data_IF_596312131652
#
_entry.id   IF_596312131652
#
_cell.length_a   1.000
_cell.length_b   1.000
_cell.length_c   1.000
_cell.angle_alpha   90.00
_cell.angle_beta   90.00
_cell.angle_gamma   90.00
#
_symmetry.space_group_name_H-M   'P 1'
#
loop_
_entity.id
_entity.type
_entity.pdbx_description
1 polymer ?
#
# COMPACT_ATOMS: atom_id res chain seq x y z
N UNK A 1 22.45 76.32 -22.83
CA UNK A 1 23.37 75.14 -23.91
C UNK A 1 23.34 73.91 -22.80
N UNK A 2 22.77 72.83 -22.64
CA UNK A 2 22.97 71.45 -22.33
C UNK A 2 23.16 71.97 -20.50
N UNK A 3 21.98 71.02 -19.66
CA UNK A 3 21.70 69.31 -19.22
C UNK A 3 22.97 68.70 -18.89
N UNK A 4 22.42 68.10 -17.60
CA UNK A 4 22.93 66.98 -16.92
C UNK A 4 22.08 67.17 -15.48
N UNK A 5 20.89 66.52 -14.73
CA UNK A 5 20.09 65.54 -14.27
C UNK A 5 20.29 65.06 -12.93
N UNK A 6 19.84 65.33 -12.08
CA UNK A 6 19.58 64.39 -10.76
C UNK A 6 19.25 63.00 -11.23
N UNK A 7 19.48 62.28 -10.64
CA UNK A 7 18.88 60.94 -10.15
C UNK A 7 18.93 60.56 -8.69
N UNK A 8 18.33 60.53 -7.56
CA UNK A 8 17.95 59.66 -6.32
C UNK A 8 17.50 58.54 -7.43
N UNK A 9 17.58 57.52 -6.40
CA UNK A 9 16.98 56.62 -6.52
C UNK A 9 16.29 55.96 -5.55
N UNK A 10 14.87 55.86 -5.79
CA UNK A 10 13.69 55.53 -4.31
C UNK A 10 13.64 53.90 -4.54
N UNK A 11 14.21 53.29 -3.04
CA UNK A 11 14.28 51.92 -2.60
C UNK A 11 12.80 51.50 -2.40
N UNK A 12 12.10 50.82 -3.14
CA UNK A 12 11.05 50.18 -2.96
C UNK A 12 11.30 49.01 -1.84
N UNK A 13 11.26 49.02 -0.63
CA UNK A 13 11.15 48.19 -0.13
C UNK A 13 9.34 46.95 0.05
N UNK A 14 9.43 46.23 -0.94
CA UNK A 14 8.79 44.74 -1.37
C UNK A 14 8.59 44.12 0.07
N UNK A 15 6.82 43.85 1.43
CA UNK A 15 7.31 42.89 2.44
C UNK A 15 6.87 41.85 1.11
N UNK A 16 7.98 40.79 1.63
CA UNK A 16 7.57 39.70 0.90
C UNK A 16 6.31 38.79 2.29
N UNK A 17 5.31 38.91 1.46
CA UNK A 17 3.99 38.25 2.11
C UNK A 17 4.32 36.64 2.09
N UNK A 18 4.80 35.56 2.94
CA UNK A 18 4.74 34.29 3.07
C UNK A 18 3.63 33.61 3.08
N UNK A 19 2.83 33.30 2.30
CA UNK A 19 1.55 32.77 1.89
C UNK A 19 2.31 31.33 2.15
N UNK A 20 1.47 31.06 3.58
CA UNK A 20 1.67 29.83 4.19
C UNK A 20 0.31 29.05 3.27
N UNK A 21 0.73 28.22 2.26
CA UNK A 21 -0.13 27.10 1.75
C UNK A 21 -0.47 26.56 2.83
N UNK A 22 -1.74 26.44 3.49
CA UNK A 22 -2.28 25.21 4.53
C UNK A 22 -2.22 23.80 3.78
N UNK A 23 -1.25 23.19 3.99
CA UNK A 23 -0.97 22.21 3.48
C UNK A 23 -2.62 21.28 3.83
N UNK A 24 -3.42 20.79 3.35
CA UNK A 24 -4.60 19.93 3.18
C UNK A 24 -4.13 18.85 3.78
N UNK A 25 -4.24 18.55 4.53
CA UNK A 25 -3.82 16.83 5.29
C UNK A 25 -4.55 15.93 4.10
N UNK A 26 -3.85 15.39 3.41
CA UNK A 26 -3.90 14.66 2.62
C UNK A 26 -4.55 13.23 3.30
N UNK A 27 -5.29 12.66 3.32
CA UNK A 27 -6.16 11.37 3.29
C UNK A 27 -6.46 10.52 2.23
N UNK A 28 -6.36 9.25 2.44
CA UNK A 28 -6.77 8.41 1.62
C UNK A 28 -8.02 8.00 1.45
N UNK A 29 -8.81 8.66 2.37
CA UNK A 29 -10.57 8.87 1.99
C UNK A 29 -11.00 7.15 2.75
N UNK A 30 -11.85 7.55 3.75
CA UNK A 30 -12.42 5.99 4.54
C UNK A 30 -13.63 5.37 3.13
N UNK A 31 -13.38 4.01 3.03
CA UNK A 31 -14.10 3.56 2.43
C UNK A 31 -13.03 2.03 2.42
N UNK A 32 -13.52 1.43 1.07
CA UNK A 32 -12.85 -0.35 0.94
C UNK A 32 -12.52 -0.14 -0.93
N UNK A 33 -10.95 -0.37 -0.62
CA UNK A 33 -10.23 -0.56 -1.41
C UNK A 33 -9.79 -2.19 -1.84
N UNK A 34 -10.06 -2.41 -2.85
CA UNK A 34 -9.92 -3.60 -3.71
C UNK A 34 -8.19 -3.82 -3.97
N UNK A 35 -7.67 -5.03 -4.42
CA UNK A 35 -6.84 -5.20 -5.04
C UNK A 35 -7.07 -5.20 -6.59
N UNK A 36 -6.60 -4.93 -7.01
CA UNK A 36 -5.92 -4.57 -8.72
C UNK A 36 -5.21 -5.69 -8.89
N UNK A 37 -3.80 -4.91 -8.54
CA UNK A 37 -2.64 -5.78 -9.63
C UNK A 37 -1.81 -5.79 -8.04
N UNK A 38 -0.79 -7.20 -8.37
CA UNK A 38 0.17 -7.39 -7.35
C UNK A 38 1.32 -7.36 -8.26
N UNK A 39 2.41 -6.54 -7.84
CA UNK A 39 3.96 -6.58 -8.74
C UNK A 39 3.60 -6.10 -10.15
N UNK A 40 2.23 -5.00 -10.35
CA UNK A 40 2.37 -4.82 -11.67
C UNK A 40 1.34 -5.87 -12.34
N UNK A 41 1.00 -7.25 -12.18
CA UNK A 41 -0.17 -8.10 -12.61
C UNK A 41 -1.46 -8.03 -11.57
N UNK A 42 -1.72 -8.26 -12.61
CA UNK A 42 -3.64 -8.62 -12.54
C UNK A 42 -3.80 -9.83 -11.44
N UNK A 43 -4.91 -9.88 -10.58
CA UNK A 43 -5.17 -10.66 -9.67
C UNK A 43 -5.87 -11.88 -10.66
N UNK A 44 -6.03 -13.25 -10.35
CA UNK A 44 -5.03 -13.50 -8.83
C UNK A 44 -3.71 -13.96 -9.86
N UNK A 45 -2.88 -13.99 -9.16
CA UNK A 45 -1.16 -13.99 -9.44
C UNK A 45 -0.23 -14.88 -8.51
N UNK A 46 -0.20 -15.80 -9.06
CA UNK A 46 0.85 -16.94 -7.92
C UNK A 46 1.89 -17.11 -8.20
N UNK A 47 2.90 -16.98 -6.77
CA UNK A 47 4.01 -17.30 -6.53
C UNK A 47 4.86 -18.49 -6.29
N UNK A 48 5.17 -19.13 -6.98
CA UNK A 48 6.09 -20.09 -7.05
C UNK A 48 7.62 -20.17 -6.19
N UNK A 49 7.58 -21.05 -5.17
CA UNK A 49 9.16 -21.26 -4.16
C UNK A 49 9.40 -22.63 -4.32
N UNK A 50 10.86 -23.20 -4.47
CA UNK A 50 10.76 -23.95 -4.32
C UNK A 50 12.12 -24.26 -3.01
N UNK A 51 11.82 -25.37 -1.97
CA UNK A 51 13.22 -25.10 -1.29
C UNK A 51 14.40 -26.22 -2.13
N UNK A 52 15.35 -26.73 -0.96
CA UNK A 52 16.57 -26.82 -1.46
C UNK A 52 16.42 -28.45 -1.43
N UNK A 53 14.64 -29.17 -0.95
CA UNK A 53 14.54 -31.06 -0.62
C UNK A 53 13.86 -31.14 -2.22
N UNK A 54 13.65 -29.93 -2.98
CA UNK A 54 12.54 -30.21 -4.05
C UNK A 54 11.39 -30.07 -3.63
N UNK A 55 10.61 -29.53 -2.25
CA UNK A 55 9.18 -29.41 -2.65
C UNK A 55 9.06 -27.72 -2.67
N UNK A 56 7.73 -27.54 -3.67
CA UNK A 56 6.93 -26.46 -4.49
C UNK A 56 6.28 -25.80 -3.54
N UNK A 57 6.23 -24.96 -2.63
CA UNK A 57 5.19 -24.01 -2.43
C UNK A 57 4.99 -23.29 -3.48
N UNK A 58 3.27 -22.73 -3.51
CA UNK A 58 3.18 -22.56 -4.67
C UNK A 58 2.04 -21.45 -3.22
N UNK A 59 1.98 -20.26 -3.85
CA UNK A 59 0.86 -19.27 -3.05
C UNK A 59 0.30 -18.25 -3.97
N UNK A 60 -0.94 -18.39 -4.32
CA UNK A 60 -2.08 -18.15 -5.16
C UNK A 60 -3.01 -17.05 -4.62
N UNK A 61 -2.55 -15.61 -4.88
CA UNK A 61 -3.85 -14.12 -4.16
C UNK A 61 -4.21 -13.99 -4.85
N UNK A 62 -5.64 -14.50 -4.48
CA UNK A 62 -6.63 -14.12 -5.22
C UNK A 62 -7.60 -12.59 -4.95
N UNK A 63 -7.49 -12.30 -4.08
CA UNK A 63 -8.11 -10.57 -3.31
C UNK A 63 -7.65 -10.58 -1.91
N UNK A 64 -7.18 -8.71 -2.06
CA UNK A 64 -7.16 -8.07 -0.85
C UNK A 64 -8.34 -7.26 -0.96
N UNK A 65 -8.93 -7.10 0.10
CA UNK A 65 -9.87 -6.00 0.51
C UNK A 65 -9.33 -5.24 1.86
N UNK A 66 -8.96 -3.88 1.68
CA UNK A 66 -8.39 -2.86 2.60
C UNK A 66 -9.08 -1.95 2.82
N UNK A 67 -9.85 -2.18 4.18
CA UNK A 67 -10.92 -1.24 4.79
C UNK A 67 -10.28 0.44 5.50
N UNK A 68 -10.31 1.15 5.11
CA UNK A 68 -9.82 2.41 6.11
C UNK A 68 -11.25 2.58 6.69
N UNK A 69 -11.12 2.99 7.83
CA UNK A 69 -12.31 3.80 8.93
C UNK A 69 -11.54 5.29 9.55
N UNK A 70 -13.11 6.26 9.51
CA UNK A 70 -12.88 7.54 10.19
C UNK A 70 -11.90 7.73 11.44
N UNK A 71 -11.81 6.44 12.11
CA UNK A 71 -11.27 6.42 13.80
C UNK A 71 -9.72 5.86 13.63
N UNK A 72 -9.05 6.26 12.32
CA UNK A 72 -7.42 5.71 11.70
C UNK A 72 -7.42 4.26 11.95
N UNK A 73 -8.36 3.48 11.84
CA UNK A 73 -8.28 1.97 11.74
C UNK A 73 -8.88 1.29 10.74
N UNK A 74 -7.81 0.26 10.66
CA UNK A 74 -7.74 -0.22 9.31
C UNK A 74 -8.20 -1.74 9.35
N UNK A 75 -8.84 -2.50 8.24
CA UNK A 75 -9.03 -3.75 8.52
C UNK A 75 -8.37 -4.48 7.12
N UNK A 76 -7.87 -5.11 6.70
CA UNK A 76 -6.79 -5.68 5.47
C UNK A 76 -7.27 -7.10 5.55
N UNK A 77 -8.41 -7.42 4.45
CA UNK A 77 -8.61 -9.09 4.45
C UNK A 77 -7.89 -9.64 3.10
N UNK A 78 -7.31 -10.69 3.31
CA UNK A 78 -6.32 -11.36 2.39
C UNK A 78 -7.09 -12.66 1.66
N UNK A 79 -7.65 -12.75 0.61
CA UNK A 79 -7.76 -14.09 0.12
C UNK A 79 -6.44 -14.88 -0.61
N UNK A 80 -6.62 -16.27 0.01
CA UNK A 80 -4.69 -17.03 -0.83
C UNK A 80 -5.51 -18.38 -0.69
N UNK A 81 -4.96 -18.67 -1.41
CA UNK A 81 -4.40 -20.30 -1.69
C UNK A 81 -3.09 -20.79 -1.86
N UNK A 82 -2.73 -21.69 -0.58
CA UNK A 82 -1.45 -21.99 -0.51
C UNK A 82 -1.42 -23.77 -0.86
N UNK A 83 -0.50 -24.18 -1.47
CA UNK A 83 -0.48 -25.52 -2.19
C UNK A 83 1.10 -25.94 -2.01
N UNK A 84 1.09 -27.25 -1.30
CA UNK A 84 2.38 -27.47 -0.93
C UNK A 84 2.31 -29.35 -2.07
N UNK A 85 3.47 -29.52 -2.97
CA UNK A 85 3.68 -30.40 -3.92
C UNK A 85 5.04 -30.56 -4.08
N UNK A 86 5.46 -32.26 -4.04
CA UNK A 86 6.75 -32.48 -4.23
C UNK A 86 6.72 -31.96 -5.80
N UNK A 87 7.71 -31.87 -6.55
CA UNK A 87 8.38 -31.15 -7.74
C UNK A 87 7.96 -32.58 -8.68
N UNK A 88 6.67 -31.91 -9.68
CA UNK A 88 6.02 -32.90 -11.10
C UNK A 88 4.89 -33.45 -10.40
N UNK A 89 4.29 -33.05 -9.25
CA UNK A 89 2.65 -33.35 -8.76
C UNK A 89 2.19 -32.12 -9.25
N UNK A 90 0.83 -32.56 -9.67
CA UNK A 90 -0.37 -31.65 -10.34
C UNK A 90 -0.38 -30.95 -8.66
N UNK A 91 0.24 -29.42 -9.23
CA UNK A 91 -0.92 -28.41 -7.85
C UNK A 91 -2.34 -28.30 -7.49
N UNK A 92 -2.78 -29.20 -6.70
CA UNK A 92 -3.91 -28.87 -6.29
C UNK A 92 -4.78 -28.11 -5.72
N UNK A 93 -6.33 -27.54 -6.77
CA UNK A 93 -6.85 -26.40 -5.79
C UNK A 93 -7.06 -26.79 -4.48
N UNK A 94 -5.99 -26.36 -3.51
CA UNK A 94 -6.47 -26.24 -2.44
C UNK A 94 -7.01 -24.72 -2.02
N UNK A 95 -8.34 -25.76 -0.32
CA UNK A 95 -9.32 -24.69 -0.44
C UNK A 95 -8.83 -23.18 0.05
N UNK A 96 -9.55 -22.00 -0.40
CA UNK A 96 -9.23 -20.29 -0.47
C UNK A 96 -8.92 -20.12 0.60
N UNK A 97 -8.53 -19.96 1.85
CA UNK A 97 -7.76 -19.03 2.84
C UNK A 97 -8.00 -17.76 3.15
N UNK A 98 -8.51 -17.76 3.98
CA UNK A 98 -8.76 -15.91 4.48
C UNK A 98 -8.14 -15.52 5.93
N UNK A 99 -7.31 -14.39 5.63
CA UNK A 99 -6.47 -13.70 6.76
C UNK A 99 -6.80 -13.01 6.60
N UNK A 100 -7.29 -11.92 7.76
CA UNK A 100 -7.91 -10.72 8.50
C UNK A 100 -6.47 -9.78 9.08
N UNK A 101 -6.19 -8.70 9.04
CA UNK A 101 -5.01 -7.76 9.42
C UNK A 101 -5.97 -6.52 10.07
N UNK A 102 -6.07 -6.32 11.50
CA UNK A 102 -6.78 -5.10 11.80
C UNK A 102 -5.65 -4.58 12.54
N UNK A 103 -5.40 -3.27 12.22
CA UNK A 103 -4.35 -2.22 13.16
C UNK A 103 -5.43 -0.88 13.07
N UNK A 104 -4.43 -0.08 13.16
CA UNK A 104 -4.13 1.24 13.04
C UNK A 104 -3.65 2.29 12.00
N UNK A 105 -3.57 3.53 11.09
CA UNK A 105 -2.66 4.01 10.43
C UNK A 105 -2.48 5.17 10.36
N UNK A 106 -1.58 5.84 10.23
CA UNK A 106 -1.33 7.38 10.43
C UNK A 106 -0.82 7.78 9.06
N UNK A 107 -1.08 9.06 8.44
CA UNK A 107 -0.92 9.86 7.11
C UNK A 107 0.15 10.67 7.37
N UNK A 108 1.24 10.68 6.42
CA UNK A 108 2.11 11.90 6.00
C UNK A 108 2.57 12.74 4.87
N UNK A 109 1.80 13.31 4.24
CA UNK A 109 1.98 13.77 3.45
C UNK A 109 1.15 12.75 2.47
N UNK A 110 1.87 12.10 1.52
CA UNK A 110 1.16 10.87 0.17
C UNK A 110 1.86 9.29 0.92
N UNK A 111 2.02 9.59 2.27
CA UNK A 111 2.70 8.31 2.62
C UNK A 111 1.46 7.63 3.81
N UNK A 112 1.35 6.59 3.81
CA UNK A 112 0.51 6.11 4.77
C UNK A 112 1.31 4.73 5.53
N UNK A 113 1.56 4.84 6.74
CA UNK A 113 1.81 3.90 7.72
C UNK A 113 0.87 2.91 8.30
N UNK A 114 1.02 1.74 8.17
CA UNK A 114 -0.14 0.54 8.90
C UNK A 114 0.58 0.41 10.02
N UNK A 115 -0.05 -0.22 11.44
CA UNK A 115 0.50 -0.74 12.64
C UNK A 115 -0.68 -1.41 13.07
N UNK A 116 -0.16 -2.50 12.38
CA UNK A 116 -1.38 -4.15 12.72
C UNK A 116 -0.83 -4.48 14.30
N UNK A 117 -2.16 -4.75 14.40
CA UNK A 117 -2.67 -5.29 16.29
C UNK A 117 -1.92 -6.52 15.87
N UNK A 118 -1.28 -6.89 17.31
CA UNK A 118 -0.43 -8.41 17.48
C UNK A 118 -0.82 -9.30 17.77
N UNK A 119 -2.46 -9.31 18.22
CA UNK A 119 -3.10 -9.64 18.95
C UNK A 119 -4.62 -10.20 18.17
N UNK A 120 -4.23 -9.39 16.64
CA UNK A 120 -5.19 -9.71 15.91
C UNK A 120 -5.38 -9.61 14.40
N UNK A 121 -4.33 -11.40 13.96
CA UNK A 121 -4.30 -12.08 12.56
C UNK A 121 -2.70 -11.17 11.82
N UNK A 122 -2.57 -11.42 11.12
CA UNK A 122 -1.55 -11.14 10.21
C UNK A 122 -0.05 -11.70 10.50
N UNK A 123 -0.37 -12.91 11.08
CA UNK A 123 1.01 -13.87 10.86
C UNK A 123 1.34 -13.91 9.94
N UNK A 124 2.65 -14.02 9.51
CA UNK A 124 3.46 -14.43 8.46
C UNK A 124 3.48 -13.39 7.19
N UNK A 125 2.63 -12.32 7.20
CA UNK A 125 2.76 -11.06 6.55
C UNK A 125 3.12 -9.73 7.25
N UNK A 126 4.05 -8.70 6.46
CA UNK A 126 4.58 -7.71 7.33
C UNK A 126 4.16 -6.75 6.29
N UNK A 127 3.16 -5.86 7.07
CA UNK A 127 2.61 -4.84 6.13
C UNK A 127 3.81 -3.76 6.31
N UNK A 128 4.06 -2.98 4.99
CA UNK A 128 5.49 -1.82 5.09
C UNK A 128 4.30 -0.45 4.72
N UNK A 129 5.01 0.55 4.54
CA UNK A 129 4.48 2.09 4.62
C UNK A 129 4.36 1.94 2.75
N UNK A 130 2.88 2.36 2.93
CA UNK A 130 2.40 2.58 1.52
C UNK A 130 2.52 3.76 1.38
N UNK A 131 2.27 4.10 -0.53
CA UNK A 131 1.29 5.30 -0.60
C UNK A 131 -0.01 5.50 -1.15
N UNK A 132 -0.61 6.67 -1.27
CA UNK A 132 -2.04 6.94 -1.57
C UNK A 132 -2.31 7.96 -2.83
N UNK A 133 -2.94 7.85 -3.49
CA UNK A 133 -3.23 8.86 -4.46
C UNK A 133 -4.37 9.11 -4.96
N UNK A 134 -5.29 9.65 -4.68
CA UNK A 134 -6.72 10.00 -4.71
C UNK A 134 -7.91 9.04 -4.09
N UNK A 135 -7.75 7.39 -5.19
CA UNK A 135 -8.53 6.50 -5.35
C UNK A 135 -7.73 5.36 -5.38
N UNK A 136 -6.61 5.15 -5.18
CA UNK A 136 -5.59 4.35 -5.63
C UNK A 136 -4.73 4.48 -3.41
N UNK A 137 -4.77 3.49 -3.63
CA UNK A 137 -3.07 3.03 -2.57
C UNK A 137 -2.40 1.77 -2.98
N UNK A 138 -1.03 2.38 -2.91
CA UNK A 138 -0.02 0.83 -2.54
C UNK A 138 0.66 0.78 -1.84
N UNK A 139 0.67 -0.54 -1.44
CA UNK A 139 1.57 -0.82 0.04
C UNK A 139 2.17 -2.00 -0.82
N UNK A 140 3.46 -2.16 -0.27
CA UNK A 140 4.41 -2.83 -0.29
C UNK A 140 4.27 -3.84 1.04
N UNK A 141 4.17 -5.24 0.93
CA UNK A 141 4.03 -6.51 2.37
C UNK A 141 5.55 -7.48 2.08
N UNK A 142 5.85 -7.51 3.11
CA UNK A 142 6.61 -8.96 2.95
C UNK A 142 6.12 -10.37 3.56
N UNK A 143 6.38 -11.10 2.95
CA UNK A 143 5.51 -12.89 3.07
C UNK A 143 6.31 -13.76 3.00
N UNK A 144 6.25 -14.63 3.48
CA UNK A 144 7.23 -16.43 3.42
C UNK A 144 6.27 -17.19 2.56
N UNK A 145 7.05 -17.88 1.23
CA UNK A 145 7.18 -18.84 0.55
C UNK A 145 7.47 -20.28 1.47
N UNK A 146 7.16 -21.12 1.76
CA UNK A 146 8.19 -21.95 2.19
C UNK A 146 9.37 -21.15 2.96
N UNK A 147 10.49 -21.28 2.67
CA UNK A 147 11.58 -21.11 3.41
C UNK A 147 11.80 -19.84 3.13
N UNK A 148 11.50 -19.20 1.99
CA UNK A 148 11.98 -17.96 1.05
C UNK A 148 11.14 -16.73 1.22
N UNK A 149 11.59 -15.56 2.06
CA UNK A 149 11.45 -14.72 2.01
C UNK A 149 10.71 -13.85 1.06
N UNK A 150 9.68 -12.85 0.68
CA UNK A 150 9.35 -12.41 -0.46
C UNK A 150 9.17 -11.08 -0.21
N UNK A 151 8.96 -9.77 -0.98
CA UNK A 151 8.36 -8.92 -1.06
C UNK A 151 7.73 -8.87 -2.02
N UNK A 152 6.46 -8.26 -2.22
CA UNK A 152 5.65 -7.99 -3.38
C UNK A 152 5.06 -6.23 -2.50
N UNK A 153 4.22 -6.06 -3.65
CA UNK A 153 3.65 -4.83 -3.80
C UNK A 153 1.98 -4.82 -4.49
N UNK A 154 1.11 -4.48 -3.37
CA UNK A 154 -0.21 -4.42 -4.14
C UNK A 154 -0.63 -3.28 -4.64
N UNK A 155 -1.44 -2.45 -5.10
CA UNK A 155 -2.58 -1.82 -5.95
C UNK A 155 -3.86 -1.95 -5.79
N UNK A 156 -4.08 -1.24 -4.84
CA UNK A 156 -5.48 -1.08 -4.65
C UNK A 156 -6.51 0.01 -5.10
N UNK A 157 -7.23 0.21 -5.37
CA UNK A 157 -8.64 0.97 -5.32
C UNK A 157 -9.96 1.24 -5.41
N UNK A 158 -10.31 2.25 -4.73
CA UNK A 158 -11.16 2.36 -3.74
C UNK A 158 -12.57 1.98 -4.67
N UNK A 159 -13.63 0.63 -4.12
CA UNK A 159 -14.53 0.46 -4.65
C UNK A 159 -15.73 0.78 -3.75
N UNK A 160 -16.55 1.73 -3.78
CA UNK A 160 -18.10 2.35 -3.11
C UNK A 160 -18.48 1.37 -2.85
N UNK A 161 -18.50 0.00 -3.22
CA UNK A 161 -20.08 -0.91 -3.73
C UNK A 161 -19.63 -2.26 -2.81
N UNK A 162 -18.53 -2.21 -1.61
CA UNK A 162 -17.90 -3.14 -0.64
C UNK A 162 -18.01 -2.17 0.54
N UNK A 163 -19.30 -2.82 1.26
CA UNK A 163 -19.19 -2.05 2.75
C UNK A 163 -18.97 -3.16 4.00
#
# INVERSE_FOLDING_TARGET
>A
MRRILLTLACAAWVPLTANVASASVADPGTGSYVSSRLNGKPLPVSDLATDDKGVQFLIEFDELVLTIRPNHEFRAALRYRQTLAAKGDRIGRDPIQKMTVYGTYATTGNAIRFVPDPKRGGQGLRILDGTFAGRSIDVPFDYRNGSVQRRAQVSLVLNPNIF
#
